data_IF_278355340414
#
_entry.id   IF_278355340414
#
_cell.length_a   1.000
_cell.length_b   1.000
_cell.length_c   1.000
_cell.angle_alpha   90.00
_cell.angle_beta   90.00
_cell.angle_gamma   90.00
#
_symmetry.space_group_name_H-M   'P 1'
#
loop_
_entity.id
_entity.type
_entity.pdbx_description
1 polymer ?
#
# COMPACT_ATOMS: atom_id res chain seq x y z
N UNK A 1 38.82 27.11 -8.34
CA UNK A 1 38.32 26.27 -6.88
C UNK A 1 37.27 26.40 -6.46
N UNK A 2 36.33 27.79 -6.15
CA UNK A 2 35.27 28.55 -5.74
C UNK A 2 33.99 28.32 -5.97
N UNK A 3 34.45 28.27 -7.98
CA UNK A 3 33.11 28.43 -8.59
C UNK A 3 32.82 26.70 -8.77
N UNK A 4 33.76 25.70 -9.25
CA UNK A 4 33.39 24.52 -8.94
C UNK A 4 32.98 23.89 -8.06
N UNK A 5 33.28 24.39 -6.61
CA UNK A 5 32.31 24.14 -5.06
C UNK A 5 31.18 24.57 -5.45
N UNK A 6 30.53 25.32 -5.54
CA UNK A 6 29.41 25.85 -6.33
C UNK A 6 28.47 25.07 -6.98
N UNK A 7 28.89 25.26 -8.24
CA UNK A 7 28.32 24.20 -9.21
C UNK A 7 27.73 22.68 -8.74
N UNK A 8 28.97 21.75 -8.05
CA UNK A 8 28.39 20.61 -7.34
C UNK A 8 27.51 20.69 -6.22
N UNK A 9 27.43 22.02 -5.76
CA UNK A 9 26.50 21.71 -4.13
C UNK A 9 25.18 22.37 -4.78
N UNK A 10 25.17 22.91 -5.92
CA UNK A 10 23.93 23.00 -6.77
C UNK A 10 23.68 22.00 -7.55
N UNK A 11 24.11 21.19 -8.11
CA UNK A 11 24.08 19.77 -8.64
C UNK A 11 23.74 18.83 -7.30
N UNK A 12 24.38 19.06 -6.37
CA UNK A 12 24.08 17.76 -5.17
C UNK A 12 22.52 18.42 -5.02
N UNK A 13 22.20 19.46 -4.52
CA UNK A 13 21.36 20.11 -4.34
C UNK A 13 19.72 19.56 -4.93
N UNK A 14 19.81 19.40 -6.50
CA UNK A 14 18.96 19.83 -7.48
C UNK A 14 18.81 18.07 -7.68
N UNK A 15 19.57 17.31 -7.30
CA UNK A 15 19.60 15.75 -7.29
C UNK A 15 19.09 15.53 -5.67
N UNK A 16 19.13 15.68 -5.03
CA UNK A 16 18.79 15.25 -3.43
C UNK A 16 17.03 15.92 -4.01
N UNK A 17 16.61 17.16 -4.10
CA UNK A 17 15.30 17.55 -4.06
C UNK A 17 14.53 16.76 -5.15
N UNK A 18 15.36 16.74 -6.59
CA UNK A 18 14.95 15.70 -7.43
C UNK A 18 14.22 14.62 -7.44
N UNK A 19 15.27 13.38 -6.47
CA UNK A 19 15.11 12.23 -6.25
C UNK A 19 13.83 12.20 -5.07
N UNK A 20 13.95 13.06 -3.92
CA UNK A 20 12.77 13.15 -2.83
C UNK A 20 11.27 13.41 -3.36
N UNK A 21 11.30 14.53 -4.62
CA UNK A 21 10.02 14.58 -5.34
C UNK A 21 9.64 13.27 -6.49
N UNK A 22 10.56 12.75 -6.62
CA UNK A 22 10.39 11.73 -7.45
C UNK A 22 9.54 10.38 -6.77
N UNK A 23 10.67 10.10 -5.36
CA UNK A 23 10.42 9.62 -4.23
C UNK A 23 8.66 9.73 -3.98
N UNK A 24 8.45 11.03 -3.62
CA UNK A 24 6.50 11.44 -2.93
C UNK A 24 5.93 10.91 -3.68
N UNK A 25 5.98 11.36 -5.14
CA UNK A 25 5.12 10.86 -5.94
C UNK A 25 5.18 9.76 -6.63
N UNK A 26 5.90 9.24 -6.63
CA UNK A 26 6.16 7.36 -6.60
C UNK A 26 4.96 7.16 -5.47
N UNK A 27 5.50 7.12 -4.22
CA UNK A 27 4.54 6.71 -2.87
C UNK A 27 3.39 7.00 -3.34
N UNK A 28 3.01 8.83 -3.41
CA UNK A 28 1.33 8.92 -3.53
C UNK A 28 0.79 7.96 -4.99
N UNK A 29 1.22 7.60 -5.84
CA UNK A 29 0.69 6.98 -6.97
C UNK A 29 0.91 5.48 -6.84
N UNK A 30 1.59 5.12 -5.55
CA UNK A 30 1.71 3.56 -4.55
C UNK A 30 -0.22 3.47 -4.19
N UNK A 31 0.55 4.63 -3.00
CA UNK A 31 -1.13 4.53 -1.96
C UNK A 31 -2.47 4.59 -2.93
N UNK A 32 -2.24 5.58 -4.12
CA UNK A 32 -3.58 5.38 -4.84
C UNK A 32 -3.95 4.07 -5.28
N UNK A 33 -2.81 3.48 -5.61
CA UNK A 33 -2.95 1.60 -6.20
C UNK A 33 -3.37 0.93 -5.50
N UNK A 34 -2.98 0.90 -4.49
CA UNK A 34 -3.15 0.04 -2.92
C UNK A 34 -4.51 0.07 -2.56
N UNK A 35 -5.38 1.03 -2.76
CA UNK A 35 -6.84 1.82 -2.26
C UNK A 35 -7.63 0.87 -3.02
N UNK A 36 -7.51 0.24 -4.24
CA UNK A 36 -8.74 -0.04 -5.51
C UNK A 36 -8.66 -1.40 -5.54
N UNK A 37 -8.36 -2.22 -4.65
CA UNK A 37 -9.10 -3.80 -4.80
C UNK A 37 -9.35 -4.39 -3.48
N UNK A 38 -10.74 -3.91 -3.58
CA UNK A 38 -12.09 -4.50 -2.51
C UNK A 38 -12.70 -5.40 -3.89
N UNK A 39 -12.08 -7.13 -4.35
CA UNK A 39 -13.07 -7.84 -5.30
C UNK A 39 -13.89 -7.79 -5.59
N UNK A 40 -14.25 -7.36 -6.32
CA UNK A 40 -16.32 -6.91 -6.68
C UNK A 40 -17.01 -8.07 -6.35
N UNK A 41 -17.37 -8.11 -5.90
CA UNK A 41 -18.47 -8.71 -4.28
C UNK A 41 -18.56 -10.22 -4.87
N UNK A 42 -17.47 -11.00 -4.07
CA UNK A 42 -17.28 -12.56 -4.31
C UNK A 42 -18.50 -12.97 -4.38
N UNK A 43 -18.71 -13.89 -5.17
CA UNK A 43 -19.56 -15.37 -5.21
C UNK A 43 -19.11 -16.00 -3.71
N UNK A 44 -20.40 -15.98 -3.05
CA UNK A 44 -20.50 -16.91 -2.00
C UNK A 44 -18.95 -17.78 -1.85
N UNK A 45 -18.01 -18.25 -0.54
CA UNK A 45 -17.16 -18.92 -0.96
C UNK A 45 -17.48 -20.35 -0.42
N UNK A 46 -16.72 -21.03 -0.55
CA UNK A 46 -16.72 -22.55 0.43
C UNK A 46 -16.34 -22.42 1.84
N UNK A 47 -15.24 -21.45 1.85
CA UNK A 47 -14.64 -21.35 3.10
C UNK A 47 -14.08 -19.52 3.09
N UNK A 48 -13.90 -19.18 4.42
CA UNK A 48 -13.08 -17.97 4.78
C UNK A 48 -11.53 -18.55 5.53
N UNK A 49 -10.77 -18.06 5.09
CA UNK A 49 -9.31 -18.34 5.52
C UNK A 49 -8.83 -16.94 6.13
N UNK A 50 -8.49 -17.10 7.36
CA UNK A 50 -8.03 -15.64 8.19
C UNK A 50 -6.57 -16.06 8.67
N UNK A 51 -5.64 -15.41 7.79
CA UNK A 51 -4.06 -15.29 7.93
C UNK A 51 -4.09 -14.68 9.61
N UNK A 52 -3.02 -15.05 10.43
CA UNK A 52 -3.06 -14.74 12.30
C UNK A 52 -2.14 -13.55 12.30
N UNK A 53 -2.21 -12.78 13.13
CA UNK A 53 -0.34 -11.88 13.23
C UNK A 53 -1.06 -10.74 12.38
N UNK A 54 -2.17 -10.12 12.24
CA UNK A 54 -3.01 -8.93 12.16
C UNK A 54 -3.67 -8.54 13.60
N UNK A 55 -3.90 -7.07 13.48
CA UNK A 55 -4.55 -6.96 14.79
C UNK A 55 -6.41 -7.19 14.43
N UNK A 56 -6.91 -6.87 13.07
CA UNK A 56 -8.12 -6.69 12.64
C UNK A 56 -8.62 -8.42 11.32
N UNK A 57 -8.11 -9.01 11.03
CA UNK A 57 -8.26 -10.00 10.01
C UNK A 57 -9.65 -10.95 10.62
N UNK A 58 -9.41 -11.46 11.55
CA UNK A 58 -10.04 -12.43 12.86
C UNK A 58 -11.36 -11.52 12.60
N UNK A 59 -11.53 -10.40 13.09
CA UNK A 59 -12.91 -10.04 13.18
C UNK A 59 -13.66 -9.49 11.93
N UNK A 60 -12.59 -9.13 10.95
CA UNK A 60 -13.15 -8.68 9.77
C UNK A 60 -13.69 -10.39 9.06
N UNK A 61 -12.79 -11.32 9.20
CA UNK A 61 -13.41 -12.88 8.82
C UNK A 61 -14.65 -13.11 9.25
N UNK A 62 -14.60 -13.21 10.60
CA UNK A 62 -16.27 -13.23 10.96
C UNK A 62 -16.92 -12.81 10.83
N UNK A 63 -17.03 -10.89 10.10
CA UNK A 63 -18.12 -10.34 9.82
C UNK A 63 -18.77 -11.05 8.55
N UNK A 64 -17.88 -11.36 7.56
CA UNK A 64 -17.64 -12.15 6.36
C UNK A 64 -18.65 -13.35 6.62
N UNK A 65 -18.00 -13.95 7.74
CA UNK A 65 -18.75 -15.41 7.85
C UNK A 65 -20.61 -14.89 8.46
N UNK A 66 -20.69 -14.06 8.99
CA UNK A 66 -21.93 -13.58 9.05
C UNK A 66 -23.21 -13.12 8.24
N UNK A 67 -21.92 -12.33 7.35
CA UNK A 67 -23.33 -11.88 6.31
C UNK A 67 -22.96 -12.75 4.92
N UNK A 68 -23.03 -13.89 5.09
CA UNK A 68 -23.00 -15.22 4.55
C UNK A 68 -22.17 -15.32 3.44
N UNK A 69 -20.57 -14.73 3.34
CA UNK A 69 -19.69 -14.48 2.27
C UNK A 69 -19.12 -16.09 2.04
N UNK A 70 -19.30 -17.05 3.42
CA UNK A 70 -18.81 -17.90 3.32
C UNK A 70 -19.21 -19.23 3.78
N UNK A 71 -18.70 -20.55 3.92
CA UNK A 71 -20.15 -21.41 4.65
C UNK A 71 -19.26 -21.99 5.65
N UNK A 72 -18.09 -21.56 6.00
CA UNK A 72 -16.86 -21.58 7.17
C UNK A 72 -16.27 -20.87 7.32
N UNK A 73 -15.54 -20.79 8.54
CA UNK A 73 -13.97 -20.41 8.54
C UNK A 73 -13.05 -21.32 8.91
N UNK A 74 -11.98 -21.17 8.37
CA UNK A 74 -10.58 -21.62 8.13
C UNK A 74 -9.07 -20.92 9.40
#
# INVERSE_FOLDING_TARGET
>A
MRGVLRTLAVAALVLTVGTGLAFLAGFAAFTARISSHEPATPRAADAIVVLTGGASRVADGIQLLAEGRGRRML
#
